data_IF_553160144819
#
_entry.id   IF_553160144819
#
_cell.length_a   1.000
_cell.length_b   1.000
_cell.length_c   1.000
_cell.angle_alpha   90.00
_cell.angle_beta   90.00
_cell.angle_gamma   90.00
#
_symmetry.space_group_name_H-M   'P 1'
#
loop_
_entity.id
_entity.type
_entity.pdbx_description
1 polymer ?
#
# COMPACT_ATOMS: atom_id res chain seq x y z
N UNK A 1 -16.32 22.17 1.02
CA UNK A 1 -15.90 20.54 1.23
C UNK A 1 -15.16 19.79 2.47
N UNK A 2 -14.29 20.28 2.67
CA UNK A 2 -13.63 20.32 4.35
C UNK A 2 -14.09 20.09 5.46
N UNK A 3 -15.31 21.22 5.42
CA UNK A 3 -15.94 21.19 6.49
C UNK A 3 -16.92 19.73 7.28
N UNK A 4 -17.40 18.95 6.05
CA UNK A 4 -17.75 17.24 5.83
C UNK A 4 -17.07 16.71 6.28
N UNK A 5 -15.62 16.64 5.80
CA UNK A 5 -14.69 15.43 6.21
C UNK A 5 -14.17 15.96 7.71
N UNK A 6 -14.14 17.18 7.62
CA UNK A 6 -13.59 17.13 9.59
C UNK A 6 -14.92 16.59 10.78
N UNK A 7 -15.89 17.05 10.08
CA UNK A 7 -17.43 16.64 10.82
C UNK A 7 -16.84 15.19 11.20
N UNK A 8 -16.42 14.29 10.14
CA UNK A 8 -16.75 12.93 9.89
C UNK A 8 -15.69 12.31 10.84
N UNK A 9 -14.31 13.03 10.14
CA UNK A 9 -13.36 12.69 11.72
C UNK A 9 -13.54 12.71 13.08
N UNK A 10 -14.30 13.88 13.38
CA UNK A 10 -14.73 14.24 14.86
C UNK A 10 -15.29 13.10 15.71
N UNK A 11 -16.62 12.74 14.60
CA UNK A 11 -17.46 11.83 14.80
C UNK A 11 -16.94 10.68 15.06
N UNK A 12 -15.92 10.27 14.05
CA UNK A 12 -14.93 8.81 14.59
C UNK A 12 -14.27 8.89 15.83
N UNK A 13 -13.59 9.61 16.13
CA UNK A 13 -12.62 10.11 17.44
C UNK A 13 -13.78 10.33 18.55
N UNK A 14 -14.98 10.35 18.53
CA UNK A 14 -15.85 10.79 19.61
C UNK A 14 -16.39 9.14 20.22
N UNK A 15 -15.86 8.14 19.21
CA UNK A 15 -16.39 6.28 19.69
C UNK A 15 -14.96 5.74 19.24
N UNK A 16 -14.02 6.12 19.91
CA UNK A 16 -12.69 5.29 19.51
C UNK A 16 -12.49 4.05 19.78
N UNK A 17 -13.27 3.07 20.28
CA UNK A 17 -13.11 2.28 20.71
C UNK A 17 -13.92 1.36 19.43
N UNK A 18 -15.20 2.08 18.65
CA UNK A 18 -15.50 1.76 17.62
C UNK A 18 -14.11 1.47 16.20
N UNK A 19 -13.16 1.99 16.49
CA UNK A 19 -12.47 2.36 15.34
C UNK A 19 -11.70 0.88 14.90
N UNK A 20 -11.38 0.28 13.65
CA UNK A 20 -11.21 -1.26 13.40
C UNK A 20 -9.49 -0.88 13.90
N UNK A 21 -8.92 -1.70 14.19
CA UNK A 21 -7.62 -1.92 14.98
C UNK A 21 -6.61 -2.15 13.25
N UNK A 22 -7.37 -2.53 12.97
CA UNK A 22 -6.72 -3.38 11.44
C UNK A 22 -7.67 -3.38 9.99
N UNK A 23 -7.36 -2.51 8.94
CA UNK A 23 -8.26 -2.66 8.34
C UNK A 23 -7.59 -2.98 6.61
N UNK A 24 -8.01 -3.60 5.65
CA UNK A 24 -7.46 -4.43 4.76
C UNK A 24 -7.93 -3.78 3.10
N UNK A 25 -6.95 -3.57 2.20
CA UNK A 25 -7.62 -2.81 1.05
C UNK A 25 -7.21 -3.80 -0.45
N UNK A 26 -8.19 -3.46 -0.93
CA UNK A 26 -7.69 -4.46 -2.18
C UNK A 26 -8.16 -2.83 -3.14
N UNK A 27 -6.97 -2.47 -3.94
CA UNK A 27 -6.92 -1.29 -4.47
C UNK A 27 -7.25 -1.64 -6.31
N UNK A 28 -8.53 -1.75 -6.27
CA UNK A 28 -8.42 -2.27 -7.39
C UNK A 28 -9.20 -0.97 -8.08
N UNK A 29 -9.02 -1.09 -9.71
CA UNK A 29 -10.08 -0.14 -10.58
C UNK A 29 -9.43 0.87 -11.03
N UNK A 30 -8.06 0.57 -10.88
CA UNK A 30 -7.00 1.80 -11.43
C UNK A 30 -7.04 1.91 -13.43
N UNK A 31 -7.43 0.59 -13.53
CA UNK A 31 -7.26 0.28 -15.12
C UNK A 31 -8.42 1.20 -15.95
N UNK A 32 -9.53 0.57 -15.09
CA UNK A 32 -11.18 0.47 -15.69
C UNK A 32 -11.40 2.22 -15.48
N UNK A 33 -10.71 3.00 -14.58
CA UNK A 33 -10.64 4.48 -14.48
C UNK A 33 -9.75 5.28 -15.44
N UNK A 34 -8.74 4.73 -15.39
CA UNK A 34 -8.17 5.48 -17.34
C UNK A 34 -8.25 5.20 -18.29
N UNK A 35 -9.24 4.01 -18.82
CA UNK A 35 -10.00 4.06 -19.59
C UNK A 35 -11.25 4.44 -20.28
N UNK A 36 -11.92 4.67 -19.24
CA UNK A 36 -12.79 5.86 -19.11
C UNK A 36 -12.89 6.75 -19.20
N UNK A 37 -11.72 7.45 -19.08
CA UNK A 37 -10.82 8.79 -19.22
C UNK A 37 -9.98 9.22 -20.78
N UNK A 38 -9.70 7.48 -21.56
CA UNK A 38 -9.24 7.50 -22.80
C UNK A 38 -7.53 7.78 -22.34
N UNK A 39 -7.32 7.36 -21.39
CA UNK A 39 -5.83 7.32 -20.74
C UNK A 39 -5.07 5.80 -20.98
N UNK A 40 -3.71 5.97 -20.71
CA UNK A 40 -3.64 4.18 -20.54
C UNK A 40 -3.32 4.19 -19.39
N UNK A 41 -3.27 2.71 -18.85
CA UNK A 41 -3.40 1.74 -17.37
C UNK A 41 -2.40 2.56 -16.39
N UNK A 42 -1.25 2.74 -16.94
CA UNK A 42 -0.18 3.37 -16.23
C UNK A 42 -1.19 5.00 -15.27
N UNK A 43 -1.35 5.46 -16.23
CA UNK A 43 -2.23 6.84 -15.45
C UNK A 43 -3.42 6.94 -14.82
N UNK A 44 -4.18 5.62 -14.43
CA UNK A 44 -5.19 5.48 -13.53
C UNK A 44 -4.02 4.72 -12.11
N UNK A 45 -2.74 3.82 -12.28
CA UNK A 45 -1.38 3.39 -11.25
C UNK A 45 -1.27 4.77 -10.53
N UNK A 46 -1.30 5.49 -11.20
CA UNK A 46 -0.38 7.04 -11.21
C UNK A 46 -1.06 7.91 -9.97
N UNK A 47 -2.54 7.80 -10.47
CA UNK A 47 -3.62 8.47 -9.82
C UNK A 47 -3.86 7.31 -8.36
N UNK A 48 -3.81 6.28 -8.23
CA UNK A 48 -3.99 5.15 -7.17
C UNK A 48 -2.85 5.33 -6.10
N UNK A 49 -1.45 6.10 -6.55
CA UNK A 49 -0.69 6.97 -5.42
C UNK A 49 -0.96 7.75 -4.86
N UNK A 50 -1.73 8.56 -5.60
CA UNK A 50 -2.10 9.72 -4.29
C UNK A 50 -3.57 9.59 -3.81
N UNK A 51 -4.36 8.52 -3.99
CA UNK A 51 -5.22 8.20 -3.40
C UNK A 51 -4.73 7.06 -2.51
N UNK A 52 -3.54 6.03 -2.38
CA UNK A 52 -3.15 5.41 -1.38
C UNK A 52 -2.63 6.81 -0.11
N UNK A 53 -2.17 7.45 -0.60
CA UNK A 53 -1.37 8.57 0.20
C UNK A 53 -2.30 9.44 0.69
N UNK A 54 -3.71 9.86 0.47
CA UNK A 54 -4.74 9.95 1.22
C UNK A 54 -4.91 9.45 2.38
N UNK A 55 -5.40 7.58 2.03
CA UNK A 55 -5.75 6.62 2.92
C UNK A 55 -4.57 6.44 3.65
N UNK A 56 -3.44 6.47 3.99
CA UNK A 56 -2.49 6.52 4.72
C UNK A 56 -2.56 7.30 5.45
N UNK A 57 -2.68 8.54 5.08
CA UNK A 57 -3.11 9.77 6.25
C UNK A 57 -3.98 9.42 7.13
N UNK A 58 -5.35 9.36 6.44
CA UNK A 58 -6.30 9.67 6.87
C UNK A 58 -6.82 8.11 8.07
N UNK A 59 -6.44 7.15 7.78
CA UNK A 59 -6.23 6.43 8.63
C UNK A 59 -4.94 6.43 9.62
N UNK A 60 -3.60 6.88 9.73
CA UNK A 60 -3.44 7.72 10.90
C UNK A 60 -3.73 8.36 11.26
N UNK A 61 -4.89 9.68 11.01
CA UNK A 61 -5.19 10.39 11.62
C UNK A 61 -6.63 10.05 12.36
N UNK A 62 -7.11 9.13 11.84
CA UNK A 62 -8.53 8.37 12.86
C UNK A 62 -8.03 7.35 13.95
N UNK A 63 -6.51 6.88 13.60
CA UNK A 63 -6.10 6.23 14.93
C UNK A 63 -5.82 4.57 14.54
N UNK A 64 -6.79 4.77 13.35
CA UNK A 64 -6.47 2.96 12.94
C UNK A 64 -4.90 2.53 13.45
N UNK A 65 -4.50 0.97 13.48
CA UNK A 65 -2.99 0.91 14.34
C UNK A 65 -2.05 -0.20 12.81
N UNK A 66 -3.48 -0.44 12.30
CA UNK A 66 -2.51 -1.59 10.94
C UNK A 66 -3.39 -1.31 9.65
N UNK A 67 -2.81 -1.14 8.42
CA UNK A 67 -3.24 -0.96 7.76
C UNK A 67 -2.79 -1.63 6.15
N UNK A 68 -3.26 -2.63 5.41
CA UNK A 68 -2.90 -3.52 4.53
C UNK A 68 -3.21 -2.93 3.36
N UNK A 69 -2.60 -3.18 2.20
CA UNK A 69 -2.61 -2.89 0.94
C UNK A 69 -2.24 -3.82 0.12
N UNK A 70 -3.11 -4.34 -0.85
CA UNK A 70 -2.98 -5.04 -1.52
C UNK A 70 -2.32 -4.54 -3.15
N UNK A 71 -1.25 -4.61 -3.10
CA UNK A 71 -0.46 -3.43 -4.13
C UNK A 71 -0.09 -4.57 -5.08
N UNK A 72 0.32 -5.94 -5.15
CA UNK A 72 0.27 -6.65 -6.29
C UNK A 72 0.60 -7.98 -5.99
N UNK A 73 -0.17 -8.35 -6.69
CA UNK A 73 -0.87 -10.24 -7.02
C UNK A 73 0.17 -11.09 -7.17
N UNK A 74 0.51 -12.27 -7.11
CA UNK A 74 0.61 -13.27 -7.94
C UNK A 74 0.50 -13.26 -9.27
N UNK A 75 -0.94 -13.14 -9.87
CA UNK A 75 -1.83 -13.07 -10.81
C UNK A 75 -1.54 -11.82 -11.75
N UNK A 76 -0.87 -10.91 -11.09
CA UNK A 76 -0.71 -9.60 -11.65
C UNK A 76 1.00 -10.13 -12.66
N UNK A 77 1.77 -10.95 -12.43
CA UNK A 77 2.69 -11.48 -13.33
C UNK A 77 1.72 -11.92 -15.09
N UNK A 78 0.88 -12.23 -15.07
CA UNK A 78 -0.03 -12.55 -16.12
C UNK A 78 -0.22 -11.65 -16.78
N UNK A 79 0.10 -10.38 -16.88
CA UNK A 79 -0.08 -9.13 -17.65
C UNK A 79 1.03 -9.02 -18.60
N UNK A 80 1.16 -7.99 -19.59
CA UNK A 80 1.91 -7.81 -20.55
C UNK A 80 3.23 -6.99 -19.83
N UNK A 81 4.33 -7.61 -20.28
CA UNK A 81 5.82 -7.61 -19.69
C UNK A 81 6.30 -5.45 -19.34
N UNK A 82 5.40 -4.87 -20.48
CA UNK A 82 5.78 -3.65 -20.16
C UNK A 82 4.75 -3.14 -19.13
N UNK A 83 3.70 -3.31 -19.05
CA UNK A 83 2.59 -2.95 -17.84
C UNK A 83 3.01 -3.69 -16.20
N UNK A 84 3.91 -4.64 -16.24
CA UNK A 84 4.37 -4.71 -14.72
C UNK A 84 5.82 -4.34 -14.97
N UNK A 85 6.51 -4.05 -16.09
CA UNK A 85 7.61 -3.35 -15.71
C UNK A 85 7.80 -1.76 -15.26
N UNK A 86 6.26 -0.96 -15.51
CA UNK A 86 6.24 -0.01 -15.71
C UNK A 86 5.27 0.16 -13.69
N UNK A 87 4.42 -0.83 -13.60
CA UNK A 87 4.14 -0.94 -12.28
C UNK A 87 5.29 -0.79 -11.44
N UNK A 88 6.28 -2.03 -11.29
CA UNK A 88 7.51 -2.10 -10.60
C UNK A 88 8.48 -1.04 -10.65
N UNK A 89 8.09 -0.32 -11.59
CA UNK A 89 9.41 0.76 -10.89
C UNK A 89 8.32 2.29 -11.16
N UNK A 90 6.81 2.39 -10.69
CA UNK A 90 6.00 3.14 -10.16
C UNK A 90 6.16 2.69 -8.69
N UNK A 91 6.22 1.69 -8.19
CA UNK A 91 6.18 1.03 -6.91
C UNK A 91 7.57 1.71 -6.62
N UNK A 92 8.96 1.41 -6.88
CA UNK A 92 10.47 1.95 -6.70
C UNK A 92 10.41 3.82 -6.14
N UNK A 93 9.90 4.25 -7.49
CA UNK A 93 9.53 5.74 -7.10
C UNK A 93 8.86 6.00 -6.36
N UNK A 94 7.63 5.39 -6.35
CA UNK A 94 6.85 5.90 -4.98
C UNK A 94 7.60 5.78 -3.24
N UNK A 95 8.11 4.36 -3.92
CA UNK A 95 8.61 4.09 -2.36
C UNK A 95 9.81 5.30 -1.91
N UNK A 96 10.41 5.10 -2.93
CA UNK A 96 11.95 6.28 -2.37
C UNK A 96 11.15 7.80 -2.35
N UNK A 97 10.03 8.22 -2.75
CA UNK A 97 8.97 9.21 -2.72
C UNK A 97 8.87 9.83 -1.50
N UNK A 98 8.33 8.61 -0.81
CA UNK A 98 7.14 8.48 0.25
C UNK A 98 8.72 8.34 1.91
N UNK A 99 9.14 7.67 1.88
CA UNK A 99 10.08 7.28 3.05
C UNK A 99 9.80 8.52 3.71
N UNK A 100 10.63 9.91 3.90
CA UNK A 100 10.76 10.77 4.19
C UNK A 100 9.49 11.16 5.15
N UNK A 101 8.44 10.97 3.96
CA UNK A 101 7.05 11.74 4.42
C UNK A 101 6.57 10.36 5.61
N UNK A 102 6.60 8.89 5.13
CA UNK A 102 6.55 7.62 5.82
C UNK A 102 7.13 7.87 7.46
N UNK A 103 8.40 8.36 7.70
CA UNK A 103 8.84 9.27 9.33
C UNK A 103 8.58 10.15 9.30
N UNK A 104 8.33 11.41 8.58
CA UNK A 104 7.58 12.42 9.44
C UNK A 104 6.15 11.97 10.20
N UNK A 105 5.34 11.00 9.70
CA UNK A 105 4.22 10.72 10.09
C UNK A 105 4.44 9.49 10.79
N UNK A 106 5.14 8.90 11.23
CA UNK A 106 5.89 8.11 12.20
C UNK A 106 5.02 6.76 11.84
N UNK A 107 5.05 6.33 10.26
CA UNK A 107 4.25 5.36 9.52
C UNK A 107 5.58 4.21 10.05
N UNK A 108 5.04 2.97 10.30
CA UNK A 108 6.39 1.67 10.11
C UNK A 108 5.98 1.06 8.71
N UNK A 109 6.67 0.98 8.02
CA UNK A 109 6.48 -0.13 6.51
C UNK A 109 7.33 -1.72 6.54
N UNK A 110 6.01 -2.20 6.23
CA UNK A 110 6.46 -3.92 6.30
C UNK A 110 5.58 -4.11 5.06
N UNK A 111 6.18 -5.36 4.67
CA UNK A 111 5.85 -6.08 3.31
C UNK A 111 5.52 -7.34 4.08
N UNK A 112 4.56 -7.89 2.78
CA UNK A 112 4.23 -9.59 2.96
C UNK A 112 4.29 -9.80 1.29
N UNK A 113 4.00 -11.90 1.20
CA UNK A 113 4.22 -11.95 -0.07
C UNK A 113 5.58 -11.95 -0.46
N UNK A 114 6.05 -13.07 -1.47
CA UNK A 114 7.00 -13.40 -2.31
C UNK A 114 8.05 -12.04 -2.69
N UNK A 115 8.41 -11.34 -1.64
CA UNK A 115 9.69 -10.18 -1.94
C UNK A 115 10.95 -10.41 -2.55
N UNK A 116 11.25 -11.37 -2.24
CA UNK A 116 12.39 -12.19 -3.19
C UNK A 116 12.42 -12.13 -4.68
N UNK A 117 11.34 -12.66 -5.15
CA UNK A 117 10.80 -13.01 -6.58
C UNK A 117 10.97 -11.65 -7.18
N UNK A 118 10.98 -10.59 -6.62
CA UNK A 118 11.55 -9.19 -7.36
C UNK A 118 12.44 -8.65 -7.50
N UNK A 119 12.78 -8.28 -8.94
CA UNK A 119 13.44 -7.50 -9.43
C UNK A 119 14.43 -6.83 -8.22
N UNK A 120 16.00 -7.08 -8.71
CA UNK A 120 16.60 -6.66 -7.05
C UNK A 120 16.80 -5.38 -6.74
N UNK A 121 16.92 -4.57 -8.05
CA UNK A 121 16.99 -2.92 -7.85
C UNK A 121 15.93 -2.80 -6.91
N UNK A 122 14.24 -2.99 -7.37
CA UNK A 122 13.18 -2.71 -6.65
C UNK A 122 13.05 -3.19 -5.75
N UNK A 123 13.67 -4.55 -5.11
CA UNK A 123 13.51 -4.77 -3.78
C UNK A 123 14.35 -4.29 -2.68
N UNK A 124 15.52 -3.99 -3.42
CA UNK A 124 16.24 -2.82 -2.67
C UNK A 124 15.80 -1.69 -2.13
N UNK A 125 15.11 -1.12 -2.76
CA UNK A 125 14.46 0.49 -2.71
C UNK A 125 13.57 -0.15 -0.78
N UNK A 126 12.34 -1.09 -1.58
CA UNK A 126 11.58 -1.50 -0.17
C UNK A 126 12.42 -2.17 1.06
N UNK A 127 13.32 -2.64 1.28
CA UNK A 127 14.44 -3.22 1.99
C UNK A 127 14.75 -2.15 2.86
N UNK A 128 15.22 -0.85 1.87
CA UNK A 128 15.64 0.39 2.72
C UNK A 128 14.98 1.03 3.38
N UNK A 129 13.45 1.25 2.73
CA UNK A 129 11.97 2.34 2.95
C UNK A 129 11.40 1.30 4.44
N UNK A 130 11.76 0.10 4.84
CA UNK A 130 11.68 -0.89 5.57
C UNK A 130 12.18 -0.31 6.65
N UNK A 131 13.69 -0.98 6.58
CA UNK A 131 14.52 -0.10 7.75
C UNK A 131 14.78 0.91 8.13
N UNK A 132 13.86 2.00 6.97
CA UNK A 132 14.45 3.06 8.11
C UNK A 132 12.92 4.07 8.53
N UNK A 133 12.09 2.88 8.82
CA UNK A 133 10.79 2.91 9.40
C UNK A 133 10.43 2.03 10.30
N UNK A 134 11.68 1.41 10.62
CA UNK A 134 11.35 0.19 11.82
C UNK A 134 11.10 0.70 13.18
N UNK A 135 11.51 1.56 13.16
CA UNK A 135 11.33 2.28 15.25
C UNK A 135 10.15 2.98 14.76
N UNK A 136 9.07 3.45 13.90
CA UNK A 136 8.14 4.36 14.00
C UNK A 136 7.27 3.07 15.27
N UNK A 137 6.45 3.89 15.55
CA UNK A 137 5.17 3.53 16.59
C UNK A 137 3.87 3.71 16.26
N UNK A 138 3.63 4.51 15.42
CA UNK A 138 1.97 4.93 14.58
C UNK A 138 1.98 3.77 13.91
N UNK A 139 1.10 4.55 12.59
CA UNK A 139 0.18 3.18 11.86
C UNK A 139 1.53 2.18 10.99
N UNK A 140 0.71 0.94 11.19
CA UNK A 140 2.05 -0.17 10.40
C UNK A 140 1.06 -0.23 9.03
N UNK A 141 1.79 0.25 8.00
CA UNK A 141 1.22 0.22 6.71
C UNK A 141 1.68 -1.18 6.19
N UNK A 142 1.19 -2.11 5.75
CA UNK A 142 1.73 -3.10 5.40
C UNK A 142 1.47 -3.47 3.68
N UNK A 143 2.21 -3.49 2.98
CA UNK A 143 2.19 -3.52 1.60
C UNK A 143 2.26 -5.26 1.00
N UNK A 144 1.33 -5.72 0.40
CA UNK A 144 0.94 -7.51 -0.33
C UNK A 144 1.79 -6.97 -1.28
N UNK A 145 2.93 -7.78 -1.91
CA UNK A 145 3.71 -7.54 -2.95
C UNK A 145 3.92 -9.10 -3.33
N UNK A 146 3.78 -9.50 -4.86
CA UNK A 146 3.84 -10.46 -5.26
C UNK A 146 3.13 -11.68 -4.16
N UNK A 147 1.90 -11.06 -3.73
CA UNK A 147 0.98 -11.87 -3.07
C UNK A 147 -0.24 -12.72 -3.21
N UNK A 148 -0.43 -13.59 -2.85
CA UNK A 148 -1.83 -14.84 -2.87
C UNK A 148 -2.00 -15.31 -1.78
N UNK A 149 -2.87 -15.51 -1.31
CA UNK A 149 -3.56 -16.01 0.89
C UNK A 149 -3.20 -17.53 0.37
N UNK A 150 -3.81 -17.93 -0.52
CA UNK A 150 -3.32 -19.56 -1.10
C UNK A 150 -1.79 -19.56 -0.67
N UNK A 151 -1.23 -19.25 -1.84
CA UNK A 151 0.63 -19.55 -1.42
C UNK A 151 1.05 -18.87 0.03
N UNK A 152 0.79 -18.37 0.15
CA UNK A 152 1.09 -17.75 1.97
C UNK A 152 0.32 -18.79 3.03
N UNK A 153 -0.67 -19.49 2.97
CA UNK A 153 -1.07 -20.76 3.43
C UNK A 153 -0.07 -21.84 3.29
N UNK A 154 -0.02 -22.09 1.97
CA UNK A 154 1.12 -22.95 2.02
C UNK A 154 2.26 -23.27 2.06
N UNK A 155 3.24 -22.13 2.01
CA UNK A 155 4.72 -21.41 2.37
C UNK A 155 4.54 -21.72 4.41
N UNK A 156 3.51 -21.06 4.86
CA UNK A 156 3.92 -21.64 6.41
C UNK A 156 3.17 -23.11 6.44
N UNK A 157 2.74 -23.85 5.97
CA UNK A 157 2.47 -25.23 6.11
C UNK A 157 3.86 -25.90 5.95
N UNK A 158 4.90 -25.20 4.82
CA UNK A 158 5.92 -25.74 4.18
C UNK A 158 7.39 -25.44 5.21
N UNK A 159 6.46 -24.47 6.11
CA UNK A 159 7.97 -23.89 7.04
C UNK A 159 7.81 -24.25 8.71
N UNK A 160 6.96 -25.26 8.59
CA UNK A 160 6.77 -26.01 9.66
C UNK A 160 7.79 -27.34 10.06
#
# INVERSE_FOLDING_TARGET
MTDHIEKLKDKILQNKESIPKHIAIIMDGNGRWAAQRNKPRTYGHEAGVTAVREVVRAASDVGVKYLTLYTFSIQNWSRPKDEVSALMSLLSRTTTNEITELIKNDVKLRTIGHIHSLPTVRRKVLELAVSKTRNNKGLILTLALNYGGRTEILDAVKAL
#
